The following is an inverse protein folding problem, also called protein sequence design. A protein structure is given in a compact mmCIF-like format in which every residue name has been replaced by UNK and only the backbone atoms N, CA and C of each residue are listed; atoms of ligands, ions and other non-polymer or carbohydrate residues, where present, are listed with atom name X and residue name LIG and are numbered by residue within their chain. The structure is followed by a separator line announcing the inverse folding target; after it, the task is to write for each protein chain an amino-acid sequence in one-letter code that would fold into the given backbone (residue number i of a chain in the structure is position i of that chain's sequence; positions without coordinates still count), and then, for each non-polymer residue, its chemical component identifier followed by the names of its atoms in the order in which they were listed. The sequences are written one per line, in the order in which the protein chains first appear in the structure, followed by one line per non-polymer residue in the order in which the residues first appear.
data_IF_765226461618
#
_entry.id   IF_765226461618
#
_cell.length_a   1.000
_cell.length_b   1.000
_cell.length_c   1.000
_cell.angle_alpha   90.00
_cell.angle_beta   90.00
_cell.angle_gamma   90.00
#
_symmetry.space_group_name_H-M   'P 1'
#
loop_
_entity.id
_entity.type
_entity.pdbx_description
1 polymer ?
#
# COMPACT_ATOMS: atom_id res chain seq x y z
N UNK A 1 -45.62 -42.97 -40.31
CA UNK A 1 -44.10 -42.09 -39.05
C UNK A 1 -43.88 -41.06 -38.65
N UNK A 2 -44.80 -40.61 -37.89
CA UNK A 2 -45.01 -38.89 -37.49
C UNK A 2 -44.19 -39.23 -36.21
N UNK A 3 -44.12 -37.44 -35.56
CA UNK A 3 -43.51 -36.94 -34.54
C UNK A 3 -42.12 -37.67 -34.36
N UNK A 4 -41.09 -37.38 -34.56
CA UNK A 4 -39.60 -37.35 -34.89
C UNK A 4 -38.97 -35.68 -34.64
N UNK A 5 -39.57 -34.61 -34.27
CA UNK A 5 -39.17 -33.42 -34.05
C UNK A 5 -39.07 -32.85 -32.86
N UNK A 6 -39.73 -33.18 -32.14
CA UNK A 6 -40.44 -32.21 -30.66
C UNK A 6 -39.45 -33.08 -29.52
N UNK A 7 -38.05 -33.57 -29.11
CA UNK A 7 -37.65 -33.83 -28.11
C UNK A 7 -35.86 -33.01 -27.49
N UNK A 8 -35.57 -32.17 -28.84
CA UNK A 8 -34.64 -31.50 -28.91
C UNK A 8 -34.26 -30.03 -28.41
N UNK A 9 -35.40 -29.53 -27.63
CA UNK A 9 -35.03 -27.85 -27.18
C UNK A 9 -35.10 -28.46 -25.76
N UNK A 10 -34.62 -29.09 -24.88
CA UNK A 10 -34.73 -28.93 -23.43
C UNK A 10 -33.20 -29.10 -22.78
N UNK A 11 -32.19 -29.15 -24.10
CA UNK A 11 -30.89 -29.64 -22.79
C UNK A 11 -29.76 -28.25 -23.43
N UNK A 12 -29.78 -27.17 -23.17
CA UNK A 12 -29.09 -25.87 -23.31
C UNK A 12 -29.31 -24.88 -22.98
N UNK A 13 -29.65 -24.63 -21.14
CA UNK A 13 -29.79 -24.09 -20.87
C UNK A 13 -29.60 -23.89 -19.04
N UNK A 14 -28.01 -24.83 -18.98
CA UNK A 14 -28.16 -25.27 -17.63
C UNK A 14 -26.21 -25.17 -17.10
N UNK A 15 -25.63 -24.56 -18.33
CA UNK A 15 -24.07 -24.24 -18.20
C UNK A 15 -23.53 -22.67 -17.97
N UNK A 16 -24.13 -21.81 -18.04
CA UNK A 16 -23.68 -20.64 -18.41
C UNK A 16 -24.56 -19.35 -16.64
N UNK A 17 -23.53 -19.92 -15.71
CA UNK A 17 -23.99 -19.14 -14.94
C UNK A 17 -22.73 -19.10 -13.84
N UNK A 18 -22.12 -17.70 -13.34
CA UNK A 18 -20.98 -17.22 -12.82
C UNK A 18 -19.61 -18.54 -12.23
N UNK A 19 -18.63 -18.40 -13.23
CA UNK A 19 -17.22 -18.22 -13.05
C UNK A 19 -16.90 -17.84 -11.10
N UNK A 20 -17.13 -19.06 -10.64
CA UNK A 20 -16.42 -17.96 -8.90
C UNK A 20 -16.04 -16.35 -9.01
N UNK A 21 -16.63 -15.71 -8.98
CA UNK A 21 -16.17 -14.05 -8.26
C UNK A 21 -16.01 -14.90 -7.44
N UNK A 22 -14.32 -15.43 -6.80
CA UNK A 22 -13.95 -16.12 -6.02
C UNK A 22 -13.57 -14.31 -5.60
N UNK A 23 -14.81 -13.74 -4.73
CA UNK A 23 -14.72 -12.58 -3.90
C UNK A 23 -13.22 -13.20 -2.78
N UNK A 24 -12.43 -12.99 -3.32
CA UNK A 24 -10.79 -11.86 -2.97
C UNK A 24 -11.52 -10.90 -1.99
N UNK A 25 -12.36 -11.09 -1.01
CA UNK A 25 -12.33 -10.67 0.35
C UNK A 25 -10.35 -11.03 0.77
N UNK A 26 -9.56 -10.56 -0.19
CA UNK A 26 -8.28 -10.09 -0.02
C UNK A 26 -8.68 -8.95 0.56
N UNK A 27 -8.56 -9.39 2.11
CA UNK A 27 -8.50 -8.41 3.15
C UNK A 27 -7.46 -7.53 3.20
N UNK A 28 -6.33 -6.87 2.21
CA UNK A 28 -5.32 -6.55 1.99
C UNK A 28 -5.98 -5.23 0.94
N UNK A 29 -5.89 -4.05 2.48
CA UNK A 29 -6.53 -2.90 1.22
C UNK A 29 -4.78 -2.19 1.48
N UNK A 30 -4.72 -1.35 -0.17
CA UNK A 30 -3.54 -0.77 0.16
C UNK A 30 -3.83 1.09 0.42
N UNK A 31 -2.42 1.60 0.98
CA UNK A 31 -2.46 2.87 2.05
C UNK A 31 -1.45 3.51 0.78
N UNK A 32 -1.82 4.46 0.38
CA UNK A 32 -0.95 5.33 -1.04
C UNK A 32 -0.81 6.60 0.68
N UNK A 33 0.28 6.81 0.20
CA UNK A 33 0.97 8.58 0.81
C UNK A 33 1.85 9.12 -0.06
N UNK A 34 1.71 10.39 -0.29
CA UNK A 34 2.19 11.56 -1.41
C UNK A 34 3.19 12.03 -0.28
N UNK A 35 4.51 11.84 -0.69
CA UNK A 35 5.91 12.60 -0.11
C UNK A 35 6.61 13.15 -0.59
N UNK A 36 6.53 14.50 -0.67
CA UNK A 36 7.58 15.79 -1.46
C UNK A 36 8.56 15.84 -0.70
N UNK A 37 9.72 15.45 -1.59
CA UNK A 37 11.29 15.84 -1.58
C UNK A 37 11.08 17.11 -2.09
N UNK A 38 11.44 18.44 -1.29
CA UNK A 38 11.51 19.39 -1.99
C UNK A 38 13.53 19.92 -2.37
N UNK A 39 13.35 21.09 -3.03
CA UNK A 39 15.33 21.42 -3.50
C UNK A 39 15.99 21.43 -2.21
N UNK A 40 16.71 21.54 -2.16
CA UNK A 40 17.35 21.77 -1.21
C UNK A 40 17.96 21.26 -0.05
N UNK A 41 17.52 19.48 0.31
CA UNK A 41 17.32 18.76 1.24
C UNK A 41 19.32 18.45 1.53
N UNK A 42 19.45 18.79 2.38
CA UNK A 42 20.91 18.56 2.01
C UNK A 42 21.28 16.64 1.97
N UNK A 43 22.50 16.55 1.09
CA UNK A 43 23.19 15.11 1.35
C UNK A 43 23.53 14.49 2.63
N UNK A 44 23.17 13.45 2.76
CA UNK A 44 23.86 12.48 3.94
C UNK A 44 23.16 13.11 5.13
N UNK A 45 22.05 13.32 5.25
CA UNK A 45 20.91 13.89 6.43
C UNK A 45 19.94 13.64 6.18
N UNK A 46 19.74 12.91 7.36
CA UNK A 46 18.35 12.18 7.40
C UNK A 46 17.01 12.86 7.80
N UNK A 47 16.24 13.16 6.69
CA UNK A 47 14.61 13.92 6.43
C UNK A 47 13.59 13.58 6.50
N UNK A 48 12.65 13.58 7.39
CA UNK A 48 11.40 12.76 7.79
C UNK A 48 10.57 13.75 7.52
N UNK A 49 9.42 13.20 6.53
CA UNK A 49 8.32 13.87 5.69
C UNK A 49 7.11 12.94 6.39
N UNK A 50 6.30 13.89 7.03
CA UNK A 50 4.58 13.28 7.08
C UNK A 50 3.83 12.85 6.11
N UNK A 51 2.79 12.55 5.96
CA UNK A 51 1.93 12.04 4.78
C UNK A 51 0.65 11.64 4.94
N UNK A 52 -0.36 12.25 4.86
CA UNK A 52 -1.61 11.38 5.62
C UNK A 52 -2.29 10.35 4.74
N UNK A 53 -2.87 9.29 4.50
CA UNK A 53 -2.99 8.27 3.43
C UNK A 53 -4.03 8.82 3.01
N UNK A 54 -4.87 8.79 1.72
CA UNK A 54 -5.81 9.34 1.19
C UNK A 54 -6.78 8.08 0.73
N UNK A 55 -6.46 7.01 1.26
CA UNK A 55 -7.87 5.76 0.59
C UNK A 55 -7.76 4.97 1.65
N UNK A 56 -6.89 5.05 3.54
CA UNK A 56 -7.13 4.18 4.20
C UNK A 56 -8.66 4.27 5.13
N UNK A 57 -8.84 5.51 5.34
CA UNK A 57 -9.88 6.44 5.69
C UNK A 57 -11.54 6.09 5.08
N UNK A 58 -11.92 5.16 3.92
CA UNK A 58 -12.86 4.74 2.84
C UNK A 58 -13.12 4.00 3.55
N UNK A 59 -11.56 2.80 3.93
CA UNK A 59 -11.93 1.43 4.11
C UNK A 59 -12.25 1.07 5.72
N UNK A 60 -11.98 1.99 6.37
CA UNK A 60 -11.89 2.40 7.69
C UNK A 60 -12.89 3.18 8.40
N UNK A 61 -13.55 4.67 8.00
CA UNK A 61 -14.02 5.22 8.36
C UNK A 61 -15.77 5.11 7.73
N UNK A 62 -15.74 3.93 6.98
CA UNK A 62 -16.72 3.94 5.53
C UNK A 62 -17.78 2.44 6.19
N UNK A 63 -17.04 1.51 6.91
CA UNK A 63 -17.56 0.29 7.47
C UNK A 63 -16.68 0.46 9.15
N UNK A 64 -18.32 0.37 9.89
CA UNK A 64 -18.21 -0.60 11.13
C UNK A 64 -17.43 -1.21 11.76
N UNK A 65 -16.54 -0.65 12.95
CA UNK A 65 -16.09 -1.92 13.43
C UNK A 65 -15.46 -3.18 12.84
N UNK A 66 -14.52 -2.60 11.58
CA UNK A 66 -13.95 -3.78 11.00
C UNK A 66 -13.30 -4.65 11.95
N UNK A 67 -14.03 -5.60 11.82
CA UNK A 67 -13.41 -7.34 13.01
C UNK A 67 -12.17 -7.76 11.84
N UNK A 68 -11.49 -6.91 12.11
CA UNK A 68 -10.22 -7.00 11.85
C UNK A 68 -9.16 -7.66 12.88
N UNK A 69 -8.12 -8.41 12.80
CA UNK A 69 -7.58 -9.06 13.66
C UNK A 69 -6.46 -9.19 13.04
N UNK A 70 -4.90 -8.93 13.52
CA UNK A 70 -3.70 -9.55 13.03
C UNK A 70 -3.21 -8.51 12.13
N UNK A 71 -3.66 -7.34 11.91
CA UNK A 71 -2.85 -6.71 10.75
C UNK A 71 -2.02 -6.54 10.78
N UNK A 72 -1.34 -6.70 9.51
CA UNK A 72 0.36 -7.03 9.17
C UNK A 72 0.32 -6.32 7.86
N UNK A 73 1.87 -5.72 7.51
CA UNK A 73 2.39 -5.34 6.02
C UNK A 73 2.65 -6.29 5.54
N UNK A 74 1.93 -6.52 3.94
CA UNK A 74 2.28 -7.47 3.25
C UNK A 74 3.19 -7.01 2.19
N UNK A 75 3.25 -6.02 1.43
CA UNK A 75 3.87 -5.02 0.69
C UNK A 75 3.85 -3.34 0.85
N UNK A 76 5.15 -3.63 0.82
CA UNK A 76 5.88 -1.91 0.62
C UNK A 76 6.45 -1.52 -0.57
N UNK A 77 6.28 -0.56 -1.57
CA UNK A 77 6.82 0.04 -2.71
C UNK A 77 6.80 1.21 -2.59
N UNK A 78 7.85 2.28 -3.19
CA UNK A 78 8.04 3.54 -3.32
C UNK A 78 8.23 3.78 -4.89
N UNK A 79 7.71 4.80 -5.28
CA UNK A 79 8.01 4.96 -6.75
C UNK A 79 7.98 6.59 -7.02
N UNK A 80 9.00 7.11 -7.49
CA UNK A 80 8.69 8.20 -8.08
C UNK A 80 7.33 8.74 -9.45
N UNK A 81 6.36 9.80 -8.94
CA UNK A 81 5.75 10.09 -9.25
C UNK A 81 5.93 11.76 -9.86
N UNK A 82 6.74 12.33 -9.79
CA UNK A 82 7.42 13.61 -10.77
C UNK A 82 8.96 13.76 -10.41
N UNK A 83 9.28 14.33 -11.22
CA UNK A 83 9.63 14.33 -12.68
C UNK A 83 9.51 12.89 -13.22
N UNK A 84 9.05 12.92 -14.07
CA UNK A 84 8.65 11.97 -15.20
C UNK A 84 9.99 11.14 -15.53
N UNK A 85 10.28 9.75 -15.35
CA UNK A 85 11.39 9.36 -15.63
C UNK A 85 12.42 9.81 -14.39
N UNK A 86 12.20 10.30 -13.56
CA UNK A 86 13.08 10.76 -12.27
C UNK A 86 13.35 8.70 -11.68
N UNK A 87 14.15 8.74 -11.18
CA UNK A 87 14.73 7.24 -10.47
C UNK A 87 15.28 7.79 -8.90
N UNK A 88 15.46 6.77 -8.32
CA UNK A 88 15.86 6.64 -6.79
C UNK A 88 17.17 6.62 -6.57
N UNK A 89 18.10 7.25 -7.47
CA UNK A 89 19.44 7.10 -7.67
C UNK A 89 19.96 7.86 -6.25
N UNK A 90 19.27 8.98 -6.27
CA UNK A 90 19.60 10.10 -5.50
C UNK A 90 19.52 9.32 -3.87
N UNK A 91 18.63 8.72 -3.89
CA UNK A 91 17.96 8.29 -2.23
C UNK A 91 19.27 7.07 -1.75
N UNK A 92 19.87 7.20 -0.47
CA UNK A 92 20.62 6.17 0.36
C UNK A 92 19.71 5.45 0.97
N UNK A 93 18.70 5.61 1.24
CA UNK A 93 17.63 4.85 2.71
C UNK A 93 16.41 5.52 2.65
N UNK A 94 15.72 4.44 3.10
CA UNK A 94 14.52 5.22 3.51
C UNK A 94 13.62 4.38 4.48
N UNK A 95 12.89 4.88 5.33
CA UNK A 95 12.21 3.77 6.32
C UNK A 95 10.80 4.93 6.36
N UNK A 96 10.50 3.62 6.41
CA UNK A 96 8.29 4.15 6.83
C UNK A 96 7.85 4.14 8.20
N UNK A 97 7.49 4.67 8.69
CA UNK A 97 7.02 4.66 9.89
C UNK A 97 4.88 5.16 10.00
N UNK A 98 4.67 4.32 10.84
CA UNK A 98 2.96 4.64 10.50
C UNK A 98 2.66 4.62 11.83
N UNK A 99 1.64 5.96 12.27
CA UNK A 99 1.46 6.15 13.03
C UNK A 99 -0.35 6.42 13.17
N UNK A 100 -0.95 6.93 14.36
CA UNK A 100 -1.86 7.23 14.41
C UNK A 100 -2.53 8.00 15.54
N UNK A 101 -3.68 8.89 15.39
CA UNK A 101 -3.96 9.74 16.68
C UNK A 101 -3.84 8.99 17.87
N UNK A 102 -2.82 9.25 19.01
CA UNK A 102 -3.13 8.61 20.48
C UNK A 102 -2.14 7.50 20.27
N UNK A 103 -1.86 7.06 19.18
CA UNK A 103 -0.96 5.42 19.30
C UNK A 103 0.37 5.84 19.23
N UNK A 104 1.40 4.72 19.32
CA UNK A 104 2.93 5.31 19.29
C UNK A 104 3.14 5.00 17.34
N UNK A 105 4.47 4.99 17.41
CA UNK A 105 4.91 5.38 15.87
C UNK A 105 5.67 3.68 15.66
N UNK A 106 5.45 2.96 14.69
CA UNK A 106 5.88 1.50 14.49
C UNK A 106 6.80 1.84 12.48
N UNK A 107 7.70 0.81 13.17
CA UNK A 107 8.70 0.91 11.81
C UNK A 107 8.04 -0.57 10.67
N UNK A 108 7.29 0.33 9.65
CA UNK A 108 6.66 -0.70 8.92
C UNK A 108 7.41 -1.68 8.27
N UNK A 109 7.99 -0.61 6.92
CA UNK A 109 9.27 -0.78 6.35
C UNK A 109 10.29 -0.40 6.17
N UNK A 110 11.99 -0.87 5.68
CA UNK A 110 12.90 -0.31 5.44
C UNK A 110 13.13 -0.79 4.32
N UNK A 111 14.48 0.01 3.84
CA UNK A 111 15.38 0.06 2.76
C UNK A 111 16.73 0.50 3.07
N UNK A 112 17.68 0.02 3.27
CA UNK A 112 18.85 0.66 3.05
C UNK A 112 19.74 0.57 1.87
N UNK A 113 20.82 1.05 1.53
CA UNK A 113 21.63 0.97 0.36
C UNK A 113 21.06 0.61 -1.05
N UNK A 114 19.49 1.90 -0.81
CA UNK A 114 19.09 1.79 -2.76
C UNK A 114 20.11 2.18 -3.57
N UNK A 115 20.32 1.84 -4.18
CA UNK A 115 21.11 2.04 -5.74
C UNK A 115 20.50 1.41 -6.36
N UNK A 116 19.04 1.92 -6.96
CA UNK A 116 18.24 1.77 -7.87
C UNK A 116 18.54 2.85 -9.15
N UNK A 117 18.51 3.04 -10.31
CA UNK A 117 18.04 3.86 -11.32
C UNK A 117 16.82 3.52 -11.61
N UNK A 118 15.78 2.72 -10.98
CA UNK A 118 14.70 2.87 -11.48
C UNK A 118 13.70 3.45 -10.83
N UNK A 119 12.75 3.77 -11.31
CA UNK A 119 11.88 4.90 -10.63
C UNK A 119 11.23 4.44 -9.17
N UNK A 120 11.05 2.75 -9.13
CA UNK A 120 10.34 2.23 -8.20
C UNK A 120 11.05 1.12 -7.38
N UNK A 121 11.08 0.90 -5.87
CA UNK A 121 11.99 -0.05 -5.59
C UNK A 121 11.00 -0.76 -4.15
N UNK A 122 10.89 -2.00 -3.96
CA UNK A 122 10.42 -2.74 -2.65
C UNK A 122 11.24 -2.25 -1.98
N UNK A 123 10.02 -1.99 -0.62
CA UNK A 123 11.10 -1.84 1.00
C UNK A 123 10.98 -3.69 1.55
N UNK A 124 12.31 -3.39 2.05
CA UNK A 124 12.09 -4.58 3.30
C UNK A 124 11.16 -4.70 4.78
N UNK A 125 10.20 -5.59 4.46
CA UNK A 125 8.99 -5.54 5.53
C UNK A 125 9.73 -5.39 6.99
N UNK A 126 9.11 -4.76 8.38
CA UNK A 126 9.24 -5.24 9.21
C UNK A 126 8.13 -5.79 9.65
N UNK A 127 8.04 -6.72 9.94
CA UNK A 127 7.07 -7.85 11.02
C UNK A 127 7.69 -7.28 12.38
N UNK A 128 7.38 -6.53 12.44
CA UNK A 128 7.40 -5.99 14.57
C UNK A 128 5.78 -6.38 15.14
N UNK A 129 5.15 -6.82 14.61
CA UNK A 129 3.99 -7.67 15.28
C UNK A 129 2.84 -6.78 14.49
N UNK A 130 1.96 -6.86 15.69
CA UNK A 130 0.10 -6.09 15.12
C UNK A 130 0.11 -5.18 15.10
N UNK A 131 -0.64 -4.26 13.99
CA UNK A 131 -0.92 -2.66 13.74
C UNK A 131 -2.07 -2.51 13.93
N UNK A 132 -2.88 -3.53 14.45
CA UNK A 132 -4.67 -3.30 14.93
C UNK A 132 -4.55 -2.24 15.37
N UNK A 133 -4.06 -1.99 16.72
CA UNK A 133 -4.02 0.03 17.37
C UNK A 133 -4.02 0.13 16.28
N UNK A 134 -3.04 0.66 15.75
CA UNK A 134 -2.73 1.99 14.69
C UNK A 134 -4.14 2.11 13.59
N UNK A 135 -4.13 1.15 13.23
CA UNK A 135 -5.00 0.86 11.81
C UNK A 135 -6.64 1.24 12.17
N UNK A 136 -6.75 0.59 13.52
CA UNK A 136 -8.22 0.69 14.32
C UNK A 136 -7.95 2.70 15.06
N UNK A 137 -7.46 3.15 14.95
CA UNK A 137 -7.22 4.80 15.29
C UNK A 137 -7.76 5.50 13.71
N UNK A 138 -8.33 6.56 14.21
CA UNK A 138 -8.90 7.48 13.52
C UNK A 138 -7.38 8.42 12.73
N UNK A 139 -7.25 8.93 12.33
CA UNK A 139 -6.28 10.29 11.29
C UNK A 139 -4.71 9.26 10.96
N UNK A 140 -4.87 7.89 10.42
CA UNK A 140 -3.72 7.13 10.11
C UNK A 140 -2.33 8.38 9.24
N UNK A 141 -1.50 8.64 9.85
CA UNK A 141 -0.27 9.08 9.38
C UNK A 141 0.80 8.37 8.96
N UNK A 142 1.68 8.59 7.70
CA UNK A 142 2.86 7.55 7.52
C UNK A 142 4.00 8.85 7.63
N UNK A 143 4.87 8.24 8.29
CA UNK A 143 6.05 9.25 8.70
C UNK A 143 7.51 8.62 7.86
N UNK A 144 7.82 9.37 6.74
CA UNK A 144 9.04 8.41 6.28
C UNK A 144 9.76 9.18 5.85
N UNK A 145 10.66 8.87 6.84
CA UNK A 145 12.32 8.89 7.09
C UNK A 145 13.09 8.60 5.62
N UNK A 146 13.85 9.79 5.09
CA UNK A 146 14.61 9.19 4.19
C UNK A 146 16.32 9.98 3.90
N UNK A 147 16.87 9.49 3.58
CA UNK A 147 18.56 9.95 3.34
C UNK A 147 18.47 10.34 2.09
N UNK A 148 19.27 10.82 1.31
CA UNK A 148 19.72 11.13 -0.15
C UNK A 148 21.43 11.15 0.39
N UNK A 149 22.07 10.16 -0.97
CA UNK A 149 23.16 10.04 -1.68
C UNK A 149 23.83 11.63 -1.68
N UNK A 150 23.04 12.16 -2.61
CA UNK A 150 23.12 13.52 -3.64
C UNK A 150 22.07 14.85 -3.25
N UNK A 151 22.55 15.86 -3.06
CA UNK A 151 21.52 16.90 -2.90
C UNK A 151 20.42 17.01 -4.42
N UNK A 152 19.40 17.05 -4.50
CA UNK A 152 18.21 16.61 -5.38
C UNK A 152 18.05 17.92 -5.70
N UNK A 153 18.18 18.20 -7.17
CA UNK A 153 18.40 19.46 -7.54
C UNK A 153 16.71 20.14 -8.38
N UNK A 154 15.85 19.01 -7.91
CA UNK A 154 14.78 19.43 -8.29
C UNK A 154 13.33 19.00 -7.55
N UNK A 155 12.52 19.44 -7.23
CA UNK A 155 11.25 18.89 -5.86
C UNK A 155 10.98 17.14 -7.02
N UNK A 156 10.54 16.27 -6.27
CA UNK A 156 10.17 15.21 -6.56
C UNK A 156 9.25 14.88 -5.29
N UNK A 157 8.17 13.88 -6.03
CA UNK A 157 6.83 13.49 -5.39
C UNK A 157 7.42 12.17 -5.63
N UNK A 158 7.43 11.20 -4.77
CA UNK A 158 7.83 9.95 -4.16
C UNK A 158 5.77 9.30 -3.73
N UNK A 159 5.27 8.84 -4.32
CA UNK A 159 3.94 7.83 -3.96
C UNK A 159 5.18 6.42 -3.10
N UNK A 160 4.48 6.50 -1.88
CA UNK A 160 4.30 5.17 -0.95
C UNK A 160 3.24 4.66 -1.09
N UNK A 161 3.29 3.22 -1.74
CA UNK A 161 2.64 2.26 -1.30
C UNK A 161 2.50 1.03 -0.34
N UNK A 162 1.68 0.46 0.43
CA UNK A 162 1.98 -0.04 1.60
C UNK A 162 0.50 -0.43 1.33
N UNK A 163 0.58 -2.16 1.48
CA UNK A 163 -0.27 -3.07 1.34
C UNK A 163 -0.75 -3.55 2.49
N UNK A 164 -1.23 -3.69 3.10
CA UNK A 164 -1.75 -4.66 4.69
C UNK A 164 -3.00 -5.45 4.10
N UNK A 165 -2.95 -6.38 5.48
CA UNK A 165 -3.24 -7.81 5.10
C UNK A 165 -3.99 -7.40 6.30
N UNK A 166 -4.91 -8.38 6.38
CA UNK A 166 -6.09 -8.60 7.85
C UNK A 166 -6.20 -9.92 8.17
N UNK A 167 -6.73 -10.71 9.07
CA UNK A 167 -7.33 -11.87 9.26
C UNK A 167 -8.69 -11.06 9.59
N UNK A 168 -9.95 -12.12 9.36
CA UNK A 168 -11.56 -11.74 9.87
C UNK A 168 -11.25 -12.21 10.91
N UNK A 169 -11.55 -11.31 12.04
CA UNK A 169 -12.21 -11.96 13.29
C UNK A 169 -13.14 -12.49 13.25
N UNK A 170 -13.90 -14.04 13.66
CA UNK A 170 -14.65 -14.66 13.95
C UNK A 170 -15.28 -14.57 15.06
#
# INVERSE_FOLDING_TARGET
MKNIVLTAVIASAALVSCGTVQSLVQNTFPYTANVMISTGVPANQEVSSTATATNVQTWFGGNNNAQIKDVRISDAKVSVVSPSGGNLSALKSIKVYISSTGTGEKLVASRTDISTTSSSVNLDLNDTGYLDSIVKSSGLTVRTVYELRNQTTSDMNLRVALNFNSVPAQ
#
